data_IF_829941735892
#
_entry.id   IF_829941735892
#
_cell.length_a   1.000
_cell.length_b   1.000
_cell.length_c   1.000
_cell.angle_alpha   90.00
_cell.angle_beta   90.00
_cell.angle_gamma   90.00
#
_symmetry.space_group_name_H-M   'P 1'
#
loop_
_entity.id
_entity.type
_entity.pdbx_description
1 polymer ?
#
# COMPACT_ATOMS: atom_id res chain seq x y z
N UNK A 1 24.47 1.49 8.24
CA UNK A 1 23.15 1.19 8.59
C UNK A 1 22.11 0.08 8.71
N UNK A 2 21.20 -0.87 9.35
CA UNK A 2 20.56 -1.93 9.06
C UNK A 2 19.37 -0.79 8.89
N UNK A 3 18.47 -0.86 8.12
CA UNK A 3 17.23 -0.65 8.13
C UNK A 3 16.22 -1.01 9.03
N UNK A 4 16.82 -2.17 9.60
CA UNK A 4 16.06 -2.82 10.86
C UNK A 4 16.85 -1.79 12.17
N UNK A 5 17.45 -1.47 12.45
CA UNK A 5 18.07 -0.49 13.10
C UNK A 5 17.28 0.75 13.83
N UNK A 6 16.07 1.06 12.72
CA UNK A 6 15.31 1.78 13.12
C UNK A 6 14.29 1.81 14.09
N UNK A 7 14.13 0.47 14.38
CA UNK A 7 13.38 0.11 15.22
C UNK A 7 13.82 -0.45 16.68
N UNK A 8 14.84 -0.24 16.70
CA UNK A 8 15.50 -0.82 17.99
C UNK A 8 15.28 -0.06 19.47
N UNK A 9 15.02 1.13 19.20
CA UNK A 9 14.38 2.10 20.34
C UNK A 9 13.08 1.80 21.02
N UNK A 10 12.23 0.35 19.81
CA UNK A 10 11.00 0.03 20.56
C UNK A 10 11.13 -1.17 20.84
N UNK A 11 12.45 -1.66 21.25
CA UNK A 11 12.59 -3.32 21.42
C UNK A 11 11.78 -3.41 22.88
N UNK A 12 11.37 -4.59 23.23
CA UNK A 12 10.34 -4.93 24.10
C UNK A 12 9.23 -4.25 24.40
N UNK A 13 8.79 -3.22 23.77
CA UNK A 13 7.58 -2.58 23.38
C UNK A 13 6.31 -3.75 23.55
N UNK A 14 5.14 -3.57 23.44
CA UNK A 14 4.14 -3.74 23.23
C UNK A 14 2.88 -3.34 22.30
N UNK A 15 2.44 -4.27 21.23
CA UNK A 15 1.52 -3.36 20.05
C UNK A 15 0.40 -4.27 19.90
N UNK A 16 -0.58 -3.70 20.21
CA UNK A 16 -2.11 -4.32 19.91
C UNK A 16 -2.28 -3.74 18.75
N UNK A 17 -1.97 -4.46 17.46
CA UNK A 17 -2.64 -4.44 16.60
C UNK A 17 -3.91 -4.55 15.76
N UNK A 18 -4.43 -3.67 15.31
CA UNK A 18 -6.24 -3.65 14.77
C UNK A 18 -6.47 -3.42 13.83
N UNK A 19 -6.64 -4.59 12.80
CA UNK A 19 -6.76 -3.77 11.46
C UNK A 19 -7.51 -4.68 10.46
N UNK A 20 -7.41 -5.08 9.24
CA UNK A 20 -8.30 -5.85 8.63
C UNK A 20 -7.36 -6.72 8.35
N UNK A 21 -7.90 -8.17 7.61
CA UNK A 21 -6.88 -8.82 7.27
C UNK A 21 -6.58 -8.47 5.78
N UNK A 22 -5.64 -8.15 4.96
CA UNK A 22 -5.78 -7.33 3.85
C UNK A 22 -4.58 -8.11 3.48
N UNK A 23 -4.63 -9.41 2.12
CA UNK A 23 -3.35 -9.11 1.57
C UNK A 23 -2.34 -10.00 2.99
N UNK A 24 -0.50 -9.85 2.25
CA UNK A 24 0.19 -10.08 3.01
C UNK A 24 0.84 -8.94 4.07
N UNK A 25 0.14 -8.13 3.69
CA UNK A 25 0.61 -6.28 4.11
C UNK A 25 0.64 -6.73 5.96
N UNK A 26 -0.19 -7.38 6.85
CA UNK A 26 -0.01 -7.71 8.38
C UNK A 26 0.90 -8.52 8.71
N UNK A 27 0.94 -9.79 7.88
CA UNK A 27 1.91 -10.32 7.58
C UNK A 27 3.50 -9.78 7.97
N UNK A 28 3.65 -8.84 6.65
CA UNK A 28 5.24 -8.05 6.87
C UNK A 28 5.25 -7.01 8.15
N UNK A 29 3.74 -6.19 8.66
CA UNK A 29 3.95 -5.56 9.71
C UNK A 29 4.38 -6.62 11.12
N UNK A 30 3.86 -7.19 11.39
CA UNK A 30 4.07 -8.49 12.11
C UNK A 30 5.63 -9.03 12.25
N UNK A 31 6.14 -9.11 11.00
CA UNK A 31 7.15 -10.05 10.75
C UNK A 31 8.48 -9.04 11.09
N UNK A 32 8.14 -7.67 10.69
CA UNK A 32 9.43 -6.52 11.22
C UNK A 32 9.46 -5.98 12.12
N UNK A 33 8.00 -6.43 13.15
CA UNK A 33 7.53 -6.14 14.66
C UNK A 33 8.41 -7.17 15.15
N UNK A 34 8.35 -8.29 14.64
CA UNK A 34 9.16 -9.45 15.37
C UNK A 34 10.62 -9.53 15.11
N UNK A 35 11.17 -8.89 14.62
CA UNK A 35 12.74 -9.41 13.47
C UNK A 35 13.22 -7.87 14.80
N UNK A 36 12.21 -6.59 15.11
CA UNK A 36 12.83 -6.09 16.03
C UNK A 36 12.31 -6.08 17.29
N UNK A 37 12.84 -7.25 17.88
CA UNK A 37 12.23 -7.92 19.34
C UNK A 37 10.80 -6.87 19.83
N UNK A 38 10.29 -6.33 19.28
CA UNK A 38 8.38 -5.93 19.15
C UNK A 38 7.88 -6.87 19.52
N UNK A 39 6.72 -6.66 20.53
CA UNK A 39 6.07 -7.90 20.91
C UNK A 39 4.57 -7.79 20.33
N UNK A 40 3.64 -8.23 18.96
CA UNK A 40 2.57 -7.70 18.66
C UNK A 40 1.58 -8.81 18.66
N UNK A 41 0.39 -8.23 19.36
CA UNK A 41 -0.44 -9.10 19.34
C UNK A 41 -1.49 -8.24 18.27
N UNK A 42 -2.12 -9.62 17.05
CA UNK A 42 -2.79 -8.80 15.43
C UNK A 42 -4.43 -9.11 16.25
N UNK A 43 -5.33 -8.17 15.92
CA UNK A 43 -7.24 -8.82 16.12
C UNK A 43 -7.70 -8.15 14.95
N UNK A 44 -8.55 -9.06 14.11
CA UNK A 44 -8.88 -8.80 12.50
C UNK A 44 -9.81 -7.65 13.47
N UNK A 45 -10.11 -6.55 12.33
CA UNK A 45 -11.27 -5.53 12.92
C UNK A 45 -12.38 -5.62 11.99
N UNK A 46 -12.61 -7.29 11.53
CA UNK A 46 -13.99 -7.94 10.60
C UNK A 46 -13.64 -9.42 11.31
N UNK A 47 -13.85 -9.75 12.29
CA UNK A 47 -13.78 -11.22 12.86
C UNK A 47 -14.72 -12.07 12.77
N UNK A 48 -15.77 -11.83 11.58
CA UNK A 48 -17.12 -12.52 11.07
C UNK A 48 -16.12 -12.98 9.66
N UNK A 49 -16.67 -14.00 8.93
CA UNK A 49 -15.91 -14.72 8.24
C UNK A 49 -17.02 -14.85 6.83
N UNK A 50 -16.12 -14.62 5.58
CA UNK A 50 -16.77 -14.55 4.44
C UNK A 50 -17.16 -13.04 3.73
N UNK A 51 -18.19 -13.36 2.75
CA UNK A 51 -18.57 -12.30 2.01
C UNK A 51 -19.48 -11.77 3.11
N UNK A 52 -19.92 -12.56 3.70
CA UNK A 52 -21.13 -11.92 4.67
C UNK A 52 -20.40 -11.19 6.06
N UNK A 53 -18.73 -11.30 6.17
CA UNK A 53 -18.35 -10.25 6.97
C UNK A 53 -18.20 -9.34 6.54
N UNK A 54 -18.05 -9.04 5.03
CA UNK A 54 -17.35 -7.81 4.43
C UNK A 54 -19.19 -7.06 4.25
N UNK A 55 -20.31 -7.78 4.04
CA UNK A 55 -21.55 -7.08 4.17
C UNK A 55 -21.76 -6.35 5.46
N UNK A 56 -21.87 -7.60 6.37
CA UNK A 56 -22.07 -6.88 7.62
C UNK A 56 -21.52 -5.67 8.21
N UNK A 57 -19.84 -5.58 8.13
CA UNK A 57 -19.32 -4.17 8.18
C UNK A 57 -19.74 -3.44 7.33
N UNK A 58 -20.53 -3.64 5.91
CA UNK A 58 -20.66 -2.21 5.39
C UNK A 58 -22.12 -1.51 5.74
N UNK A 59 -23.31 -2.92 6.18
CA UNK A 59 -24.05 -2.41 6.54
C UNK A 59 -24.69 -2.76 7.82
N UNK A 60 -23.89 -3.27 8.67
CA UNK A 60 -24.62 -3.21 10.39
C UNK A 60 -22.92 -2.93 11.27
N UNK A 61 -22.54 -2.21 10.81
CA UNK A 61 -21.19 -2.09 11.85
C UNK A 61 -20.98 -2.05 12.86
N UNK A 62 -21.52 -1.95 13.84
CA UNK A 62 -22.82 -2.31 15.26
C UNK A 62 -22.08 -3.36 15.34
N UNK A 63 -22.17 -4.80 14.65
CA UNK A 63 -22.54 -5.97 15.30
C UNK A 63 -20.41 -6.06 14.95
N UNK A 64 -19.75 -6.03 14.50
CA UNK A 64 -18.60 -5.80 13.86
C UNK A 64 -17.69 -5.11 15.05
N UNK A 65 -18.15 -3.83 15.69
CA UNK A 65 -17.82 -3.18 16.51
C UNK A 65 -17.61 -3.67 17.83
N UNK A 66 -19.13 -4.17 18.15
CA UNK A 66 -19.15 -5.21 19.55
C UNK A 66 -18.24 -5.97 19.57
N UNK A 67 -18.47 -6.89 18.65
CA UNK A 67 -17.08 -7.89 18.81
C UNK A 67 -15.71 -7.93 18.57
N UNK A 68 -15.57 -6.78 18.06
CA UNK A 68 -14.00 -6.22 17.99
C UNK A 68 -13.86 -5.73 19.00
N UNK A 69 -14.86 -4.75 19.99
CA UNK A 69 -14.79 -4.41 21.13
C UNK A 69 -14.50 -5.40 22.40
N UNK A 70 -15.07 -6.78 22.11
CA UNK A 70 -15.07 -7.60 23.38
C UNK A 70 -13.85 -8.49 23.16
N UNK A 71 -13.11 -8.91 22.04
CA UNK A 71 -11.81 -8.96 22.11
C UNK A 71 -11.22 -8.83 21.88
N UNK A 72 -10.71 -7.26 22.13
CA UNK A 72 -9.92 -6.23 22.67
C UNK A 72 -10.14 -6.40 24.07
N UNK A 73 -10.95 -6.14 25.13
CA UNK A 73 -11.48 -6.26 26.32
C UNK A 73 -10.67 -7.22 26.78
N UNK A 74 -11.05 -8.96 25.92
CA UNK A 74 -10.48 -10.25 26.06
C UNK A 74 -8.64 -9.91 26.52
N UNK A 75 -8.40 -9.52 25.19
CA UNK A 75 -7.19 -9.21 25.30
C UNK A 75 -6.68 -8.24 26.48
N UNK A 76 -7.20 -7.42 26.89
CA UNK A 76 -6.76 -6.35 28.01
C UNK A 76 -6.69 -6.85 29.11
N UNK A 77 -7.46 -7.99 29.54
CA UNK A 77 -7.19 -9.00 30.60
C UNK A 77 -5.98 -9.60 31.20
N UNK A 78 -5.39 -10.00 29.86
CA UNK A 78 -4.17 -10.42 29.90
C UNK A 78 -3.02 -9.89 29.82
N UNK A 79 -2.90 -8.87 29.20
CA UNK A 79 -1.92 -7.49 28.77
C UNK A 79 -2.06 -5.96 28.58
N UNK A 80 -1.23 -5.69 29.47
CA UNK A 80 -1.13 -4.15 29.16
C UNK A 80 -0.12 -3.82 27.65
N UNK A 81 -0.38 -3.02 27.31
CA UNK A 81 0.36 -2.62 25.92
C UNK A 81 0.73 -1.02 25.70
N UNK A 82 2.13 -0.29 25.49
CA UNK A 82 2.34 0.72 24.87
C UNK A 82 1.89 1.43 23.75
N UNK A 83 1.65 0.64 22.72
CA UNK A 83 0.93 0.89 21.63
C UNK A 83 -0.68 0.22 21.24
N UNK A 84 -1.64 1.02 20.86
CA UNK A 84 -2.83 0.74 20.03
C UNK A 84 -2.52 1.36 18.48
N UNK A 85 -2.04 0.45 17.46
CA UNK A 85 -2.18 1.00 15.87
C UNK A 85 -3.20 0.04 15.58
N UNK A 86 -4.24 0.93 14.93
CA UNK A 86 -5.01 0.67 14.61
C UNK A 86 -5.07 1.35 12.76
N UNK A 87 -5.40 0.25 11.79
CA UNK A 87 -5.33 0.52 10.47
C UNK A 87 -6.39 0.41 10.09
N UNK A 88 -6.67 1.24 9.02
CA UNK A 88 -8.43 1.75 8.34
C UNK A 88 -9.51 2.36 9.29
N UNK A 89 -9.58 1.14 10.79
CA UNK A 89 -10.34 1.48 11.95
C UNK A 89 -12.01 1.46 11.36
N UNK A 90 -11.94 0.17 10.94
CA UNK A 90 -13.69 0.81 10.61
C UNK A 90 -14.48 -0.24 11.34
N UNK A 91 -14.13 -0.52 12.14
CA UNK A 91 -14.96 -1.32 13.29
C UNK A 91 -14.54 -0.59 14.63
N UNK A 92 -13.99 1.21 14.49
CA UNK A 92 -14.02 1.86 16.06
C UNK A 92 -14.75 1.81 16.72
N UNK A 93 -15.25 2.03 17.78
CA UNK A 93 -16.41 2.38 19.02
C UNK A 93 -15.39 2.93 19.88
N UNK A 94 -16.48 3.65 20.49
CA UNK A 94 -16.22 4.73 21.44
C UNK A 94 -15.71 3.66 22.97
N UNK A 95 -17.10 2.70 23.21
CA UNK A 95 -16.08 1.89 24.22
C UNK A 95 -14.73 1.39 24.17
N UNK A 96 -14.16 0.51 22.87
CA UNK A 96 -13.33 0.23 22.73
C UNK A 96 -12.32 1.21 23.13
N UNK A 97 -11.89 2.34 22.52
CA UNK A 97 -11.28 3.03 22.91
C UNK A 97 -11.41 3.63 24.44
N UNK A 98 -12.11 3.92 24.91
CA UNK A 98 -12.27 4.35 26.72
C UNK A 98 -12.28 3.15 27.26
N UNK A 99 -12.14 2.12 26.74
CA UNK A 99 -11.83 0.85 27.71
C UNK A 99 -9.96 0.75 27.40
N UNK A 100 -9.71 0.85 26.57
CA UNK A 100 -7.96 0.77 25.86
C UNK A 100 -7.03 1.79 26.69
N UNK A 101 -7.82 3.09 26.94
CA UNK A 101 -6.76 4.12 27.24
C UNK A 101 -7.46 3.35 28.88
N UNK A 102 -8.32 3.20 29.50
CA UNK A 102 -8.38 2.91 31.23
C UNK A 102 -7.55 2.17 31.20
N UNK A 103 -7.28 1.26 30.65
CA UNK A 103 -5.94 -0.16 30.84
C UNK A 103 -5.03 0.09 30.52
N UNK A 104 -4.61 1.50 29.45
CA UNK A 104 -2.94 1.41 28.95
C UNK A 104 -3.33 2.98 29.41
N UNK A 105 -3.03 3.68 30.26
CA UNK A 105 -3.31 5.21 30.10
C UNK A 105 -2.20 5.70 29.78
N UNK A 106 -1.08 5.22 29.90
CA UNK A 106 0.36 5.69 28.51
C UNK A 106 0.66 5.21 27.68
N UNK A 107 -0.38 4.71 27.09
CA UNK A 107 -0.19 3.90 25.81
C UNK A 107 -0.28 5.16 24.91
N UNK A 108 0.25 5.19 23.64
CA UNK A 108 0.18 6.14 22.49
C UNK A 108 -0.54 5.20 21.27
N UNK A 109 -1.90 5.97 21.05
CA UNK A 109 -2.86 5.70 20.17
C UNK A 109 -2.31 6.18 18.56
N UNK A 110 -2.49 5.36 17.53
CA UNK A 110 -2.53 5.40 16.44
C UNK A 110 -3.02 5.03 15.35
N UNK A 111 -3.65 5.61 14.46
CA UNK A 111 -4.61 5.45 13.21
C UNK A 111 -3.89 5.68 12.32
N UNK A 112 -3.67 4.96 11.33
CA UNK A 112 -3.17 5.08 9.93
C UNK A 112 -4.22 4.27 9.03
N UNK A 113 -4.38 5.45 7.49
CA UNK A 113 -5.21 5.29 7.01
C UNK A 113 -5.13 4.76 5.64
N UNK A 114 -5.22 3.47 5.76
CA UNK A 114 -4.52 2.95 3.63
C UNK A 114 -5.75 3.10 2.44
N UNK A 115 -6.46 3.55 2.89
CA UNK A 115 -7.41 4.16 1.60
C UNK A 115 -7.88 5.72 2.44
N UNK A 116 -8.18 6.31 1.17
CA UNK A 116 -8.63 7.60 1.58
C UNK A 116 -9.75 7.89 2.59
N UNK A 117 -10.11 9.18 2.99
CA UNK A 117 -10.72 9.38 4.15
C UNK A 117 -12.45 8.70 3.78
N UNK A 118 -12.53 9.27 2.49
CA UNK A 118 -13.29 9.16 1.96
C UNK A 118 -14.06 7.58 1.79
N UNK A 119 -13.24 6.95 1.81
CA UNK A 119 -13.46 5.16 1.82
C UNK A 119 -13.60 4.64 2.96
N UNK A 120 -12.67 5.80 4.06
CA UNK A 120 -12.82 5.16 6.02
C UNK A 120 -13.30 6.26 6.52
N UNK A 121 -14.72 6.63 6.23
CA UNK A 121 -15.18 7.59 6.99
C UNK A 121 -15.81 7.46 7.72
N UNK A 122 -16.03 6.04 8.64
CA UNK A 122 -16.05 5.50 10.18
C UNK A 122 -15.00 6.26 10.91
N UNK A 123 -13.51 5.85 10.70
CA UNK A 123 -12.09 6.51 11.15
C UNK A 123 -12.92 8.11 11.10
N UNK A 124 -13.41 8.58 10.54
CA UNK A 124 -12.84 10.09 10.48
C UNK A 124 -13.55 10.61 11.92
N UNK A 125 -14.76 9.69 12.75
CA UNK A 125 -14.95 10.31 13.66
C UNK A 125 -14.83 10.07 15.15
N UNK A 126 -13.67 9.37 15.04
CA UNK A 126 -12.40 8.94 15.68
C UNK A 126 -11.42 9.73 15.48
N UNK A 127 -11.37 10.82 15.24
CA UNK A 127 -9.32 11.17 14.94
C UNK A 127 -9.40 11.58 16.20
N UNK A 128 -10.09 12.32 16.96
CA UNK A 128 -9.74 13.50 18.42
C UNK A 128 -9.48 12.57 18.99
N UNK A 129 -9.64 11.09 19.02
CA UNK A 129 -9.07 9.78 20.09
C UNK A 129 -8.26 9.51 20.22
N UNK A 130 -7.38 9.61 19.07
CA UNK A 130 -5.77 9.50 18.79
C UNK A 130 -5.17 10.47 18.66
N UNK A 131 -3.61 9.77 19.13
CA UNK A 131 -2.70 10.74 19.28
C UNK A 131 -2.08 11.46 18.16
N UNK A 132 -1.92 9.96 16.59
CA UNK A 132 -1.43 10.39 15.86
C UNK A 132 -2.58 9.98 14.90
N UNK A 133 -2.61 10.69 13.68
CA UNK A 133 -3.80 10.26 12.47
C UNK A 133 -2.54 10.10 11.51
N UNK A 134 -2.40 9.24 10.53
CA UNK A 134 -1.88 9.26 9.40
C UNK A 134 -2.69 9.08 8.04
N UNK A 135 -2.63 9.44 7.04
CA UNK A 135 -3.07 9.53 5.72
C UNK A 135 -1.77 9.22 4.60
N UNK A 136 -2.16 7.99 3.31
CA UNK A 136 -1.54 7.92 2.50
C UNK A 136 -1.29 9.11 1.03
N UNK A 137 -2.82 9.53 1.34
CA UNK A 137 -3.19 10.90 0.37
C UNK A 137 -2.73 11.99 0.82
N UNK A 138 -2.06 12.69 0.06
CA UNK A 138 -1.83 14.06 0.44
C UNK A 138 -2.75 15.09 0.44
N UNK A 139 -3.75 14.85 -0.57
CA UNK A 139 -4.89 15.98 -0.42
C UNK A 139 -5.99 15.72 1.02
N UNK A 140 -5.98 14.58 1.43
CA UNK A 140 -6.42 14.25 2.83
C UNK A 140 -6.01 14.77 3.78
N UNK A 141 -4.22 14.68 4.41
CA UNK A 141 -3.66 15.13 4.98
C UNK A 141 -3.90 16.87 4.87
N UNK A 142 -3.96 17.46 4.04
CA UNK A 142 -4.18 18.69 4.27
C UNK A 142 -5.73 18.92 4.38
N UNK A 143 -6.94 18.29 3.82
CA UNK A 143 -7.98 18.32 3.85
C UNK A 143 -8.53 18.49 5.67
N UNK A 144 -8.24 17.16 5.81
CA UNK A 144 -8.45 16.55 7.48
C UNK A 144 -7.28 17.48 8.71
N UNK A 145 -6.46 18.02 8.08
CA UNK A 145 -5.49 18.24 9.03
C UNK A 145 -4.78 17.34 10.15
N UNK A 146 -4.42 16.05 9.35
CA UNK A 146 -3.91 14.92 9.79
C UNK A 146 -2.94 14.85 9.11
N UNK A 147 -1.58 14.08 9.40
CA UNK A 147 -0.42 13.59 8.99
C UNK A 147 -0.21 12.98 7.65
N UNK A 148 0.52 13.09 6.93
CA UNK A 148 0.81 12.41 5.61
C UNK A 148 1.99 11.21 5.69
N UNK A 149 1.66 10.07 5.14
CA UNK A 149 2.45 8.94 5.54
C UNK A 149 2.58 8.52 4.27
N UNK A 150 3.36 7.83 3.53
CA UNK A 150 2.98 7.09 2.52
C UNK A 150 3.01 6.04 2.63
N UNK A 151 2.52 4.99 1.80
CA UNK A 151 2.25 3.11 1.67
C UNK A 151 3.74 2.73 1.81
N UNK A 152 3.42 1.24 2.34
CA UNK A 152 5.02 1.25 2.58
C UNK A 152 5.25 -0.15 1.52
N UNK A 153 6.21 -0.92 1.19
CA UNK A 153 6.78 -2.10 0.58
C UNK A 153 7.55 -2.86 1.66
N UNK A 154 6.96 -3.99 1.62
CA UNK A 154 7.86 -5.45 2.51
C UNK A 154 9.11 -5.98 2.33
N UNK A 155 9.03 -6.68 2.63
CA UNK A 155 10.92 -6.93 2.67
C UNK A 155 11.37 -7.68 1.29
N UNK A 156 10.51 -8.43 0.69
CA UNK A 156 10.60 -9.42 -0.36
C UNK A 156 10.83 -7.85 -1.91
N UNK A 157 10.67 -6.84 -1.59
CA UNK A 157 10.78 -5.77 -2.49
C UNK A 157 12.32 -5.45 -2.36
N UNK A 158 13.08 -5.55 -1.68
CA UNK A 158 14.55 -5.30 -1.26
C UNK A 158 15.19 -5.73 -2.53
N UNK A 159 15.60 -4.30 -3.35
CA UNK A 159 16.64 -4.17 -3.96
C UNK A 159 17.71 -5.11 -4.32
N UNK A 160 18.09 -5.42 -3.25
CA UNK A 160 19.68 -6.47 -2.71
C UNK A 160 19.02 -7.89 -3.13
N UNK A 161 17.76 -8.03 -3.23
CA UNK A 161 17.54 -9.75 -3.58
C UNK A 161 17.23 -10.07 -4.79
N UNK A 162 17.66 -9.10 -5.57
CA UNK A 162 17.35 -9.42 -7.40
C UNK A 162 18.99 -9.79 -7.72
N UNK A 163 19.05 -10.74 -8.12
CA UNK A 163 20.26 -11.16 -8.82
C UNK A 163 20.55 -9.80 -9.87
N UNK A 164 21.69 -9.41 -9.95
CA UNK A 164 22.22 -8.82 -10.78
C UNK A 164 22.08 -9.43 -12.41
N UNK A 165 22.45 -10.50 -12.49
CA UNK A 165 22.27 -11.33 -14.03
C UNK A 165 20.71 -11.62 -14.33
N UNK A 166 19.98 -10.94 -13.24
CA UNK A 166 18.33 -11.63 -13.48
C UNK A 166 18.34 -10.32 -14.85
N UNK A 167 17.76 -10.84 -15.92
CA UNK A 167 17.13 -10.42 -17.49
C UNK A 167 15.77 -9.84 -17.00
N UNK A 168 15.99 -8.79 -17.71
CA UNK A 168 14.38 -8.06 -17.53
C UNK A 168 13.88 -7.91 -18.85
N UNK A 169 12.75 -9.20 -19.42
CA UNK A 169 12.24 -9.58 -20.51
C UNK A 169 10.67 -9.39 -20.61
N UNK A 170 10.53 -8.40 -19.80
CA UNK A 170 9.35 -8.28 -20.12
C UNK A 170 9.15 -6.25 -19.88
N UNK A 171 8.93 -5.70 -20.67
CA UNK A 171 9.18 -4.19 -21.50
C UNK A 171 8.21 -3.53 -20.56
N UNK A 172 7.04 -4.13 -20.17
CA UNK A 172 5.67 -3.31 -19.22
C UNK A 172 4.87 -4.52 -18.69
N UNK A 173 4.53 -4.05 -17.00
CA UNK A 173 3.87 -4.75 -16.42
C UNK A 173 2.82 -4.24 -15.90
N UNK A 174 1.00 -4.72 -15.87
CA UNK A 174 0.04 -3.99 -15.15
C UNK A 174 -0.14 -4.91 -14.25
N UNK A 175 -0.52 -5.05 -13.04
CA UNK A 175 -0.87 -6.07 -12.33
C UNK A 175 -1.54 -4.97 -11.02
N UNK A 176 -3.03 -5.34 -11.13
CA UNK A 176 -3.86 -4.42 -10.23
C UNK A 176 -5.27 -5.17 -10.59
N UNK A 177 -6.20 -4.41 -9.98
CA UNK A 177 -7.90 -4.84 -10.19
C UNK A 177 -8.37 -3.73 -10.60
N UNK A 178 -9.40 -4.54 -11.76
CA UNK A 178 -10.44 -3.80 -12.85
C UNK A 178 -11.32 -2.62 -12.09
N UNK A 179 -11.19 -1.29 -11.83
CA UNK A 179 -11.67 -0.32 -11.24
C UNK A 179 -12.06 0.88 -12.38
N UNK A 180 -13.15 1.63 -12.32
CA UNK A 180 -13.14 3.46 -13.01
C UNK A 180 -13.14 3.13 -14.05
N UNK A 181 -12.43 4.07 -14.73
CA UNK A 181 -11.94 3.92 -16.40
C UNK A 181 -10.48 3.48 -16.84
N UNK A 182 -10.22 2.58 -16.02
CA UNK A 182 -8.73 2.02 -16.56
C UNK A 182 -8.70 1.12 -17.17
N UNK A 183 -10.46 0.61 -17.84
CA UNK A 183 -9.39 -0.45 -18.95
C UNK A 183 -9.17 0.37 -20.20
N UNK A 184 -9.47 1.89 -20.05
CA UNK A 184 -9.81 2.54 -21.19
C UNK A 184 -7.91 3.15 -21.90
N UNK A 185 -7.40 3.66 -20.63
CA UNK A 185 -5.76 3.51 -20.48
C UNK A 185 -5.13 2.10 -20.87
N UNK A 186 -5.36 0.98 -20.40
CA UNK A 186 -4.62 -0.13 -20.39
C UNK A 186 -5.06 -0.73 -21.99
N UNK A 187 -6.07 -0.27 -22.62
CA UNK A 187 -6.44 -0.75 -23.79
C UNK A 187 -5.69 0.08 -24.30
N UNK A 188 -5.07 1.49 -24.62
CA UNK A 188 -4.06 1.91 -24.98
C UNK A 188 -3.31 1.68 -25.16
N UNK A 189 -2.33 1.64 -24.07
CA UNK A 189 -1.13 1.21 -23.71
C UNK A 189 -1.02 -0.24 -24.67
N UNK A 190 -1.97 -1.03 -24.30
CA UNK A 190 -2.11 -2.39 -24.78
C UNK A 190 -1.36 -1.91 -26.73
N UNK A 191 -2.58 -1.20 -27.09
CA UNK A 191 -2.26 -0.69 -28.58
C UNK A 191 -0.69 -0.31 -28.97
N UNK A 192 0.17 1.04 -27.72
CA UNK A 192 0.71 0.86 -28.35
C UNK A 192 1.98 0.37 -28.11
N UNK A 193 2.07 -0.77 -27.46
CA UNK A 193 3.24 -1.67 -27.25
C UNK A 193 2.89 -2.47 -28.06
N UNK A 194 2.06 -2.74 -28.80
CA UNK A 194 1.90 -3.65 -29.82
C UNK A 194 3.02 -2.76 -31.11
N UNK A 195 1.97 -1.92 -31.31
CA UNK A 195 3.16 -1.06 -32.19
C UNK A 195 4.33 -0.68 -31.96
N UNK A 196 4.68 -0.61 -31.01
CA UNK A 196 6.04 -1.20 -30.81
C UNK A 196 7.18 -1.70 -30.79
N UNK A 197 6.30 -2.75 -30.73
CA UNK A 197 6.92 -4.55 -30.33
C UNK A 197 7.00 -4.52 -28.89
N UNK A 198 6.73 -3.71 -28.50
CA UNK A 198 7.43 -4.32 -26.67
C UNK A 198 6.03 -5.24 -26.52
N UNK A 199 6.74 -6.33 -25.18
CA UNK A 199 6.03 -6.66 -24.19
C UNK A 199 5.26 -6.39 -23.19
N UNK A 200 3.89 -6.74 -23.03
CA UNK A 200 3.38 -6.35 -22.20
C UNK A 200 2.53 -7.53 -21.03
N UNK A 201 3.10 -7.40 -20.17
CA UNK A 201 2.70 -8.40 -19.38
C UNK A 201 1.31 -7.75 -18.46
N UNK A 202 -0.24 -7.61 -18.97
CA UNK A 202 -1.39 -7.73 -18.79
C UNK A 202 -2.46 -7.92 -17.83
N UNK A 203 -2.23 -7.87 -16.18
CA UNK A 203 -2.82 -8.33 -15.96
C UNK A 203 -4.04 -7.99 -14.85
N UNK A 204 -5.47 -8.18 -15.68
CA UNK A 204 -6.62 -7.43 -15.18
C UNK A 204 -7.70 -8.06 -14.39
N UNK A 205 -7.42 -7.98 -13.00
CA UNK A 205 -8.05 -8.97 -12.30
C UNK A 205 -9.61 -8.58 -11.84
N UNK A 206 -10.83 -9.47 -11.77
CA UNK A 206 -11.86 -9.19 -11.40
C UNK A 206 -12.26 -9.99 -10.90
N UNK A 207 -13.22 -9.55 -9.45
CA UNK A 207 -13.60 -10.25 -8.10
C UNK A 207 -14.46 -11.26 -8.20
N UNK A 208 -15.41 -11.53 -9.55
CA UNK A 208 -16.51 -12.38 -9.72
C UNK A 208 -16.86 -12.07 -11.26
N UNK A 209 -17.44 -13.65 -11.76
CA UNK A 209 -18.37 -13.49 -13.00
C UNK A 209 -19.40 -12.68 -13.11
N UNK A 210 -20.17 -12.45 -11.87
CA UNK A 210 -20.88 -11.40 -12.32
C UNK A 210 -20.57 -9.90 -12.24
N UNK A 211 -19.11 -9.59 -11.40
CA UNK A 211 -18.89 -8.05 -11.94
C UNK A 211 -18.76 -7.63 -12.51
N UNK A 212 -17.81 -9.02 -13.46
CA UNK A 212 -17.47 -8.99 -15.30
C UNK A 212 -18.34 -8.90 -15.65
N UNK A 213 -19.87 -9.66 -15.77
CA UNK A 213 -20.36 -9.65 -16.81
C UNK A 213 -21.29 -8.16 -16.39
N UNK A 214 -21.59 -7.28 -15.31
CA UNK A 214 -21.86 -6.02 -15.26
C UNK A 214 -20.83 -4.95 -15.69
N UNK A 215 -19.87 -5.02 -15.74
CA UNK A 215 -18.69 -4.54 -16.07
C UNK A 215 -18.68 -4.49 -17.77
N UNK A 216 -18.82 -6.08 -18.33
CA UNK A 216 -18.80 -5.73 -19.79
C UNK A 216 -20.21 -5.19 -20.45
N UNK A 217 -21.26 -5.10 -19.67
CA UNK A 217 -22.50 -4.29 -19.86
C UNK A 217 -22.35 -2.95 -20.00
N UNK A 218 -22.01 -2.24 -19.14
CA UNK A 218 -21.79 -1.07 -18.58
C UNK A 218 -20.56 -0.32 -18.96
N UNK A 219 -19.75 -0.91 -19.30
CA UNK A 219 -18.44 -0.06 -19.63
C UNK A 219 -17.63 -0.70 -21.08
N UNK A 220 -17.55 0.04 -21.77
CA UNK A 220 -17.17 -0.34 -23.30
C UNK A 220 -15.84 -0.32 -23.42
N UNK A 221 -15.03 0.36 -22.79
CA UNK A 221 -13.02 -0.04 -22.71
C UNK A 221 -13.20 -1.51 -22.70
N UNK A 222 -13.86 -1.49 -20.83
CA UNK A 222 -13.86 -3.08 -20.62
C UNK A 222 -14.00 -4.12 -21.22
N UNK A 223 -15.05 -3.64 -22.39
CA UNK A 223 -15.63 -4.65 -23.31
C UNK A 223 -14.40 -4.97 -24.63
N UNK A 224 -14.02 -3.83 -24.73
CA UNK A 224 -12.98 -3.96 -25.62
C UNK A 224 -11.80 -4.72 -25.33
N UNK A 225 -11.15 -5.23 -24.19
CA UNK A 225 -9.67 -5.45 -23.43
C UNK A 225 -9.64 -6.39 -24.39
N UNK A 226 -8.25 -6.55 -24.62
CA UNK A 226 -8.03 -7.81 -25.40
C UNK A 226 -7.72 -9.33 -24.46
N UNK A 227 -8.08 -10.29 -25.26
CA UNK A 227 -8.01 -11.80 -24.79
C UNK A 227 -7.09 -11.73 -24.16
N UNK A 228 -7.15 -12.64 -22.59
CA UNK A 228 -6.33 -12.85 -22.25
C UNK A 228 -5.58 -12.32 -20.97
N UNK A 229 -6.29 -10.85 -20.63
CA UNK A 229 -5.50 -9.74 -20.10
C UNK A 229 -6.63 -9.98 -18.54
N UNK A 230 -7.79 -10.30 -19.18
CA UNK A 230 -9.10 -10.72 -17.78
C UNK A 230 -8.92 -11.77 -16.89
N UNK A 231 -8.67 -11.85 -15.57
CA UNK A 231 -8.67 -12.95 -14.83
C UNK A 231 -9.33 -12.75 -13.61
N UNK A 232 -10.19 -14.01 -13.56
CA UNK A 232 -10.94 -13.90 -12.32
C UNK A 232 -10.36 -14.81 -10.98
N UNK A 233 -8.99 -15.15 -10.92
CA UNK A 233 -8.02 -15.96 -9.64
C UNK A 233 -7.18 -14.28 -10.11
N UNK A 234 -6.75 -14.14 -8.23
CA UNK A 234 -5.78 -13.41 -7.92
C UNK A 234 -4.64 -13.80 -7.99
N UNK A 235 -3.39 -12.97 -8.47
CA UNK A 235 -2.08 -14.42 -8.56
C UNK A 235 -1.31 -13.80 -7.39
N UNK A 236 -0.95 -14.95 -6.84
CA UNK A 236 0.05 -15.11 -6.09
C UNK A 236 0.88 -13.93 -6.03
N UNK A 237 1.30 -13.75 -4.53
CA UNK A 237 2.29 -12.85 -3.96
C UNK A 237 3.68 -13.32 -5.07
N UNK A 238 4.01 -14.86 -4.72
CA UNK A 238 5.57 -15.26 -5.50
C UNK A 238 5.12 -15.13 -6.84
N UNK A 239 3.94 -15.18 -7.66
CA UNK A 239 4.15 -14.96 -9.41
C UNK A 239 4.15 -13.63 -9.40
N UNK A 240 3.56 -12.71 -8.75
CA UNK A 240 3.61 -11.36 -8.81
C UNK A 240 5.30 -10.72 -8.65
N UNK A 241 5.78 -11.23 -7.10
CA UNK A 241 6.93 -10.91 -7.60
C UNK A 241 8.15 -11.38 -8.53
N UNK A 242 8.19 -12.66 -8.98
CA UNK A 242 8.67 -13.13 -10.19
C UNK A 242 8.54 -12.10 -11.33
N UNK A 243 7.03 -12.19 -11.73
CA UNK A 243 7.24 -10.71 -12.47
C UNK A 243 7.53 -10.02 -12.85
N UNK A 244 7.38 -8.97 -11.65
CA UNK A 244 7.83 -7.82 -11.49
C UNK A 244 9.20 -7.43 -11.55
N UNK A 245 10.23 -8.75 -10.89
CA UNK A 245 11.60 -8.69 -11.23
C UNK A 245 11.70 -8.90 -12.38
N UNK A 246 11.10 -9.43 -13.26
CA UNK A 246 11.40 -9.78 -14.56
C UNK A 246 11.17 -8.38 -16.08
N UNK A 247 10.65 -7.25 -14.94
CA UNK A 247 9.57 -6.18 -15.94
C UNK A 247 10.75 -4.48 -15.89
N UNK A 248 11.09 -4.18 -16.65
CA UNK A 248 11.69 -3.00 -17.31
C UNK A 248 10.89 -1.79 -16.31
N UNK A 249 9.48 -1.63 -16.74
CA UNK A 249 8.75 -0.60 -16.84
C UNK A 249 7.35 -0.88 -16.35
N UNK A 250 6.84 -0.79 -14.97
CA UNK A 250 5.78 -0.51 -14.39
C UNK A 250 4.19 0.27 -14.90
N UNK A 251 3.42 -0.54 -15.38
CA UNK A 251 2.47 0.65 -15.77
C UNK A 251 1.84 0.53 -14.73
N UNK A 252 0.59 1.86 -14.01
CA UNK A 252 0.10 2.20 -13.23
C UNK A 252 -0.97 3.01 -13.48
N UNK A 253 -2.09 2.87 -13.31
CA UNK A 253 -3.34 3.98 -13.47
C UNK A 253 -4.08 4.11 -12.33
N UNK A 254 -4.11 5.11 -11.78
CA UNK A 254 -4.50 5.46 -10.22
C UNK A 254 -6.21 5.91 -10.46
N UNK A 255 -6.56 5.58 -9.43
CA UNK A 255 -8.01 5.76 -9.20
C UNK A 255 -8.58 7.49 -9.04
N UNK A 256 -8.65 8.09 -10.20
CA UNK A 256 -8.75 9.36 -10.33
C UNK A 256 -9.25 10.31 -9.39
N UNK A 257 -9.66 9.72 -8.00
CA UNK A 257 -10.13 10.32 -6.55
C UNK A 257 -9.09 10.24 -5.48
N UNK A 258 -7.59 9.28 -6.14
CA UNK A 258 -6.66 8.81 -5.20
C UNK A 258 -5.37 10.56 -5.86
N UNK A 259 -4.66 10.74 -4.68
CA UNK A 259 -3.49 11.20 -4.98
C UNK A 259 -1.91 10.86 -4.62
N UNK A 260 -2.52 10.03 -3.65
CA UNK A 260 -1.81 8.97 -3.05
C UNK A 260 -0.72 7.69 -3.83
N UNK A 261 0.16 7.79 -3.87
CA UNK A 261 0.82 6.61 -4.65
C UNK A 261 0.16 4.87 -4.42
N UNK A 262 -0.02 4.65 -5.61
CA UNK A 262 -0.85 3.06 -5.27
C UNK A 262 0.93 2.10 -4.85
N UNK A 263 0.22 1.12 -4.22
CA UNK A 263 1.65 0.18 -3.93
C UNK A 263 2.14 -0.38 -5.13
N UNK A 264 1.46 -0.35 -6.23
CA UNK A 264 2.55 -0.93 -7.63
C UNK A 264 3.42 -0.28 -7.84
N UNK A 265 3.21 1.52 -7.79
CA UNK A 265 4.12 2.15 -7.59
C UNK A 265 5.34 2.19 -6.76
N UNK A 266 5.20 2.15 -5.91
CA UNK A 266 6.18 2.13 -4.78
C UNK A 266 7.09 0.67 -4.92
N UNK A 267 6.29 -0.72 -4.87
CA UNK A 267 7.36 -1.50 -5.48
C UNK A 267 8.03 -1.14 -6.25
N UNK A 268 6.97 -1.09 -7.30
CA UNK A 268 8.30 -1.17 -8.63
C UNK A 268 9.70 -0.20 -8.83
N UNK A 269 9.41 1.05 -8.33
CA UNK A 269 10.17 2.07 -7.88
C UNK A 269 11.49 1.58 -6.93
N UNK A 270 10.93 0.37 -5.93
CA UNK A 270 11.42 0.19 -4.90
C UNK A 270 12.43 -0.46 -5.15
N UNK A 271 12.67 -1.99 -6.46
CA UNK A 271 12.84 -2.63 -7.03
C UNK A 271 13.84 -2.12 -8.37
N UNK A 272 14.06 -0.70 -8.26
CA UNK A 272 14.86 -0.05 -9.61
C UNK A 272 13.86 -0.49 -10.91
N UNK A 273 12.64 -0.67 -10.40
CA UNK A 273 11.82 -0.61 -12.12
C UNK A 273 11.72 0.84 -12.31
N UNK A 274 11.73 0.89 -13.72
CA UNK A 274 11.11 2.37 -14.05
C UNK A 274 9.40 2.58 -13.98
N UNK A 275 8.54 3.75 -13.77
CA UNK A 275 7.03 3.61 -13.72
C UNK A 275 6.37 4.61 -14.92
N UNK A 276 5.81 4.24 -15.85
CA UNK A 276 4.49 4.51 -16.47
C UNK A 276 3.26 4.75 -15.84
N UNK A 277 3.11 6.31 -15.28
CA UNK A 277 1.73 6.43 -14.04
C UNK A 277 0.99 7.45 -14.81
N UNK A 278 -0.33 7.28 -14.15
CA UNK A 278 -1.17 8.48 -14.24
C UNK A 278 -1.49 9.34 -13.29
N UNK A 279 -0.66 8.98 -12.24
CA UNK A 279 -0.57 10.16 -11.41
C UNK A 279 1.00 10.99 -11.07
N UNK A 280 0.58 12.22 -11.07
CA UNK A 280 1.97 12.79 -11.07
C UNK A 280 2.78 13.52 -10.37
N UNK A 281 1.44 12.65 -8.74
CA UNK A 281 2.39 13.40 -7.37
C UNK A 281 3.47 12.33 -7.25
N UNK A 282 3.87 11.25 -7.85
CA UNK A 282 4.85 10.91 -7.78
C UNK A 282 6.30 11.54 -7.91
N UNK A 283 6.26 12.90 -8.48
CA UNK A 283 7.29 14.06 -9.11
C UNK A 283 7.53 14.77 -7.64
N UNK A 284 6.64 14.63 -7.05
CA UNK A 284 6.58 15.24 -5.26
C UNK A 284 7.94 14.57 -4.46
N UNK A 285 7.86 13.35 -4.75
CA UNK A 285 8.95 12.45 -4.09
C UNK A 285 10.23 12.64 -4.34
N UNK A 286 11.03 14.05 -3.39
CA UNK A 286 12.23 13.98 -3.72
C UNK A 286 13.63 12.71 -3.59
N UNK A 287 13.65 12.09 -3.39
CA UNK A 287 14.48 11.03 -3.24
C UNK A 287 13.67 10.10 -4.43
N UNK A 288 12.60 10.00 -5.52
CA UNK A 288 12.64 9.58 -6.46
C UNK A 288 13.13 10.54 -7.65
N UNK A 289 13.68 9.49 -8.62
CA UNK A 289 14.37 10.05 -9.92
C UNK A 289 13.60 10.39 -10.74
N UNK A 290 13.39 11.20 -11.29
CA UNK A 290 12.13 11.69 -12.57
C UNK A 290 12.45 11.27 -13.70
N UNK A 291 13.83 10.74 -14.32
CA UNK A 291 13.96 10.05 -15.10
C UNK A 291 13.56 8.45 -15.32
N UNK A 292 13.11 7.84 -13.95
CA UNK A 292 12.45 6.50 -13.82
C UNK A 292 11.25 6.22 -13.93
N UNK A 293 10.74 8.14 -14.18
CA UNK A 293 8.93 8.35 -14.10
C UNK A 293 8.69 8.81 -15.31
N UNK A 294 7.69 8.09 -15.76
CA UNK A 294 6.89 9.03 -16.96
C UNK A 294 5.24 8.97 -16.71
N UNK A 295 4.54 10.49 -17.29
CA UNK A 295 3.58 10.49 -16.60
C UNK A 295 2.69 10.48 -18.11
N UNK A 296 1.54 9.62 -17.82
CA UNK A 296 1.03 9.52 -19.07
C UNK A 296 -0.82 9.81 -18.68
N UNK A 297 -1.75 10.35 -19.83
CA UNK A 297 -3.01 10.10 -19.59
C UNK A 297 -4.08 9.71 -21.06
N UNK A 298 -4.83 10.33 -21.52
CA UNK A 298 -5.85 9.46 -22.67
C UNK A 298 -4.75 9.55 -23.75
N UNK A 299 -4.59 11.11 -23.87
CA UNK A 299 -3.90 11.75 -25.10
C UNK A 299 -2.27 11.09 -25.51
N UNK A 300 -2.22 9.80 -24.81
CA UNK A 300 -0.71 9.61 -25.10
C UNK A 300 -0.85 8.86 -26.28
N UNK A 301 0.30 9.15 -27.28
CA UNK A 301 0.12 8.68 -28.92
C UNK A 301 1.23 7.82 -29.08
N UNK A 302 2.45 7.55 -28.47
CA UNK A 302 3.01 6.31 -28.79
C UNK A 302 3.82 6.31 -27.25
N UNK A 303 4.15 5.27 -26.95
CA UNK A 303 5.27 5.13 -25.79
C UNK A 303 6.87 5.33 -25.99
N UNK A 304 7.61 6.05 -25.37
CA UNK A 304 8.69 6.68 -25.21
C UNK A 304 9.28 5.20 -25.10
N UNK A 305 9.77 4.48 -26.15
CA UNK A 305 10.56 2.98 -26.27
C UNK A 305 12.44 3.34 -25.44
N UNK A 306 13.19 4.56 -25.57
CA UNK A 306 13.87 5.19 -25.18
C UNK A 306 13.78 4.93 -23.89
N UNK A 307 12.70 5.83 -22.87
CA UNK A 307 12.53 5.69 -21.70
C UNK A 307 12.55 3.98 -20.70
N UNK A 308 11.49 3.79 -21.92
CA UNK A 308 11.49 1.99 -21.57
C UNK A 308 12.68 1.21 -21.59
N UNK A 309 13.23 1.21 -22.39
CA UNK A 309 14.39 0.61 -22.87
C UNK A 309 15.58 0.91 -21.95
N UNK A 310 15.96 2.27 -21.36
CA UNK A 310 16.96 3.07 -20.85
C UNK A 310 17.00 2.44 -19.23
N UNK A 311 18.18 2.14 -18.77
CA UNK A 311 18.42 1.35 -17.57
C UNK A 311 17.79 2.32 -15.91
N UNK A 312 17.48 1.66 -14.83
CA UNK A 312 16.89 2.33 -13.91
C UNK A 312 18.22 3.46 -13.73
N UNK A 313 18.12 4.72 -13.41
CA UNK A 313 18.72 5.96 -12.89
C UNK A 313 18.69 5.76 -11.89
N UNK A 314 19.83 5.70 -10.87
CA UNK A 314 20.37 5.54 -9.39
C UNK A 314 20.11 4.84 -8.50
N UNK A 315 20.47 4.63 -7.33
CA UNK A 315 20.15 3.77 -6.55
C UNK A 315 18.61 3.56 -5.88
N UNK A 316 18.04 2.02 -6.14
CA UNK A 316 16.86 1.68 -5.77
C UNK A 316 16.26 1.98 -4.31
N UNK A 317 17.71 1.47 -3.56
CA UNK A 317 17.87 1.20 -2.16
C UNK A 317 17.53 2.68 -1.64
N UNK A 318 17.91 3.98 -1.99
CA UNK A 318 17.13 4.81 -1.49
C UNK A 318 15.65 4.88 -1.36
N UNK A 319 15.05 4.97 -2.88
CA UNK A 319 13.51 4.38 -2.67
C UNK A 319 13.33 3.37 -2.01
N UNK A 320 13.42 2.19 -1.62
CA UNK A 320 13.37 1.25 -0.51
C UNK A 320 13.13 1.76 0.77
N UNK A 321 14.49 2.25 1.08
CA UNK A 321 14.66 2.37 2.44
C UNK A 321 13.62 3.91 2.72
N UNK A 322 12.96 4.90 2.20
CA UNK A 322 11.73 5.50 2.30
C UNK A 322 10.81 5.01 2.21
N UNK A 323 10.67 4.14 1.72
CA UNK A 323 9.35 3.31 1.82
C UNK A 323 8.87 1.47 2.29
N UNK A 324 10.46 1.91 3.58
CA UNK A 324 10.31 0.15 3.54
C UNK A 324 9.36 0.28 4.97
N UNK A 325 8.59 -0.87 5.39
CA UNK A 325 7.65 -1.87 6.40
C UNK A 325 8.19 -0.79 7.74
N UNK A 326 9.91 -0.84 7.86
CA UNK A 326 10.92 -0.41 8.64
C UNK A 326 10.68 0.91 8.97
N UNK A 327 10.89 1.59 7.85
CA UNK A 327 10.44 3.60 8.04
C UNK A 327 9.10 3.68 8.42
N UNK A 328 8.23 3.35 7.76
CA UNK A 328 6.82 3.19 8.38
C UNK A 328 6.65 3.06 9.62
N UNK A 329 6.97 2.09 10.13
CA UNK A 329 7.21 1.43 11.05
C UNK A 329 7.15 2.41 12.69
N UNK A 330 8.80 2.93 12.10
CA UNK A 330 9.63 3.74 12.99
C UNK A 330 8.05 5.32 13.67
N UNK A 331 8.10 5.56 11.30
CA UNK A 331 7.16 6.68 11.92
C UNK A 331 5.70 6.29 12.77
N UNK A 332 5.71 6.15 12.04
CA UNK A 332 3.92 5.36 13.21
C UNK A 332 3.82 5.04 14.72
N UNK A 333 4.89 4.59 15.50
CA UNK A 333 5.69 4.05 16.60
C UNK A 333 5.92 5.50 17.50
N UNK A 334 6.90 6.39 16.67
CA UNK A 334 7.29 7.44 17.20
C UNK A 334 6.57 8.20 16.98
N UNK A 335 5.68 8.58 16.27
CA UNK A 335 4.32 9.55 16.12
C UNK A 335 4.50 10.79 15.93
N UNK A 336 5.52 11.27 14.43
CA UNK A 336 6.14 12.11 14.39
C UNK A 336 5.57 12.19 12.71
N UNK A 337 5.44 13.16 12.42
CA UNK A 337 5.56 13.67 10.66
C UNK A 337 6.96 12.53 9.64
N UNK A 338 6.12 12.16 9.02
CA UNK A 338 7.30 11.60 7.80
C UNK A 338 7.83 12.22 7.47
N UNK A 339 9.10 11.89 7.59
CA UNK A 339 10.32 12.80 7.20
C UNK A 339 11.29 11.96 6.39
N UNK A 340 11.69 12.08 5.06
CA UNK A 340 12.21 11.13 4.43
C UNK A 340 14.16 10.74 4.41
N UNK A 341 14.70 9.97 4.51
CA UNK A 341 16.03 9.52 4.86
C UNK A 341 16.62 10.33 3.89
N UNK A 342 17.26 11.76 4.27
CA UNK A 342 18.08 12.19 2.98
C UNK A 342 19.91 11.38 2.91
N UNK A 343 20.26 11.66 1.69
CA UNK A 343 21.56 11.18 1.29
C UNK A 343 22.35 11.54 2.24
N UNK A 344 22.50 13.13 3.24
CA UNK A 344 23.51 13.59 3.91
C UNK A 344 23.90 13.01 4.91
N UNK A 345 23.11 12.60 5.54
CA UNK A 345 22.99 11.66 6.74
C UNK A 345 23.73 10.42 7.05
N UNK A 346 24.15 9.82 5.93
CA UNK A 346 24.85 8.42 5.56
C UNK A 346 25.85 8.55 5.20
N UNK A 347 26.87 9.37 5.11
CA UNK A 347 28.42 9.56 4.71
C UNK A 347 29.41 10.61 5.43
N UNK A 348 28.20 10.88 6.68
CA UNK A 348 28.85 11.04 7.76
C UNK A 348 29.60 10.04 8.75
N UNK A 349 29.09 8.86 8.31
CA UNK A 349 29.66 7.46 9.30
C UNK A 349 30.50 6.65 8.70
N UNK A 350 31.04 6.51 7.60
CA UNK A 350 32.37 6.18 7.13
C UNK A 350 33.53 6.52 7.55
#
# INVERSE_FOLDING_TARGET
MDIQDQLKQFKGKRVLLLAPQFFHYIDEIRDAMKAAEIDCDFLDERPLPGFTGKAIARYLPMINERQVAKNVDDQLTAKSYDYLLVIKGESLSTKLLADFKQENPNAKLVLFLWDSVANSKHAEAFFDQFDMVYTFDANDAATYKIEFLPLFVGSQFDPRLINQDQQQDIDLAFIGTVHSNRSELLNLVEKLAASAHLSFYDFRYVQSKLVYAVRYLQDRAFRKSPAGTVHFNKISAEAMLKTLRRTRTIVDVTHPKQTGLTGRVIEGLSMGRKVLTTNSKVLDYDFINKENVQIFDEKLTNLDEDFIMKPYVGDPLMVYKNFSVYKWLETVLTGTAYVPVDHRSVVEKD
#
